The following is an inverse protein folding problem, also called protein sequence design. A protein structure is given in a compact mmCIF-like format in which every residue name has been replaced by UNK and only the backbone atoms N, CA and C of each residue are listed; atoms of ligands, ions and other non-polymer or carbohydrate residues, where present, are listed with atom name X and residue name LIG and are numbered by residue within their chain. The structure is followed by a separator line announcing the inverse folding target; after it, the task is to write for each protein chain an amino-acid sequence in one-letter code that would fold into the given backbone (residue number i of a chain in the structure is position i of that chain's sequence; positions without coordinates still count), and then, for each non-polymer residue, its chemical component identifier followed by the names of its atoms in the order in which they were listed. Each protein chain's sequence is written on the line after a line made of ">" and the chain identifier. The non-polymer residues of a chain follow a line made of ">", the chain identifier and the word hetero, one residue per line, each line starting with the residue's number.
data_IF_853979984372
#
_entry.id   IF_853979984372
#
_cell.length_a   1.000
_cell.length_b   1.000
_cell.length_c   1.000
_cell.angle_alpha   90.00
_cell.angle_beta   90.00
_cell.angle_gamma   90.00
#
_symmetry.space_group_name_H-M   'P 1'
#
loop_
_entity.id
_entity.type
_entity.pdbx_description
1 polymer ?
#
# COMPACT_ATOMS: atom_id res chain seq x y z
N UNK A 1 1.44 -63.85 -38.88
CA UNK A 1 0.78 -62.92 -38.39
C UNK A 1 1.11 -62.81 -36.95
N UNK A 2 2.15 -61.24 -36.63
CA UNK A 2 2.10 -61.17 -35.27
C UNK A 2 1.81 -59.63 -34.90
N UNK A 3 1.01 -59.65 -34.41
CA UNK A 3 0.55 -57.88 -34.18
C UNK A 3 1.63 -57.42 -33.05
N UNK A 4 2.01 -56.33 -33.07
CA UNK A 4 2.22 -55.53 -31.90
C UNK A 4 1.52 -54.32 -31.61
N UNK A 5 1.11 -54.75 -30.53
CA UNK A 5 0.15 -53.26 -30.11
C UNK A 5 1.34 -52.31 -29.35
N UNK A 6 1.36 -51.13 -29.98
CA UNK A 6 2.35 -50.07 -29.71
C UNK A 6 1.60 -49.48 -28.36
N UNK A 7 1.26 -49.55 -27.36
CA UNK A 7 0.96 -48.60 -26.21
C UNK A 7 1.53 -47.45 -25.97
N UNK A 8 0.81 -46.34 -26.53
CA UNK A 8 1.57 -44.68 -26.23
C UNK A 8 0.94 -44.48 -25.30
N UNK A 9 2.22 -44.42 -24.10
CA UNK A 9 2.67 -43.74 -23.08
C UNK A 9 1.89 -42.34 -22.98
N UNK A 10 0.57 -41.84 -22.48
CA UNK A 10 0.23 -40.61 -23.13
C UNK A 10 0.94 -39.86 -21.84
N UNK A 11 1.89 -39.27 -21.82
CA UNK A 11 2.48 -38.34 -20.44
C UNK A 11 1.66 -37.29 -20.06
N UNK A 12 0.75 -36.95 -19.04
CA UNK A 12 -0.32 -36.25 -18.65
C UNK A 12 1.01 -35.41 -17.80
N UNK A 13 1.63 -34.19 -18.84
CA UNK A 13 2.10 -32.47 -17.52
C UNK A 13 1.21 -32.43 -17.22
N UNK A 14 1.07 -32.75 -16.38
CA UNK A 14 0.03 -32.14 -14.95
C UNK A 14 0.81 -30.76 -14.72
N UNK A 15 1.00 -29.27 -15.71
CA UNK A 15 1.08 -28.25 -14.95
C UNK A 15 0.44 -27.76 -13.71
N UNK A 16 1.47 -28.06 -12.80
CA UNK A 16 1.21 -27.87 -11.59
C UNK A 16 0.40 -26.63 -11.32
N UNK A 17 -0.81 -26.30 -11.09
CA UNK A 17 -1.41 -25.22 -11.12
C UNK A 17 -0.81 -24.47 -9.85
N UNK A 18 -0.27 -23.07 -9.69
CA UNK A 18 0.21 -22.31 -8.69
C UNK A 18 -1.13 -22.24 -7.90
N UNK A 19 -1.30 -22.72 -6.78
CA UNK A 19 -1.69 -22.74 -5.74
C UNK A 19 -2.01 -20.79 -4.89
N UNK A 20 -3.54 -20.77 -5.32
CA UNK A 20 -4.11 -19.81 -5.24
C UNK A 20 -3.75 -19.37 -3.65
N UNK A 21 -2.97 -18.00 -3.69
CA UNK A 21 -3.09 -17.27 -2.47
C UNK A 21 -3.62 -17.22 -1.28
N UNK A 22 -3.20 -17.90 0.02
CA UNK A 22 -4.40 -17.79 1.11
C UNK A 22 -4.29 -16.89 1.62
N UNK A 23 -6.08 -16.62 1.96
CA UNK A 23 -6.57 -15.39 2.30
C UNK A 23 -6.16 -15.22 4.20
N UNK A 24 -5.52 -13.94 4.39
CA UNK A 24 -5.41 -13.46 5.83
C UNK A 24 -7.02 -13.07 6.06
N UNK A 25 -7.55 -13.33 6.76
CA UNK A 25 -8.47 -12.91 7.79
C UNK A 25 -8.36 -12.30 9.17
N UNK A 26 -9.17 -10.77 8.92
CA UNK A 26 -9.26 -10.15 10.57
C UNK A 26 -10.53 -10.99 11.23
N UNK A 27 -10.04 -11.38 12.48
CA UNK A 27 -11.54 -11.14 13.03
C UNK A 27 -12.59 -9.97 13.28
N UNK A 28 -13.54 -10.44 13.91
CA UNK A 28 -14.71 -9.16 13.16
C UNK A 28 -14.56 -8.07 14.42
N UNK A 29 -14.55 -6.52 13.78
CA UNK A 29 -14.09 -5.52 14.09
C UNK A 29 -12.25 -5.20 14.43
N UNK A 30 -11.59 -6.42 14.05
CA UNK A 30 -10.42 -6.45 14.47
C UNK A 30 -9.54 -5.48 13.06
N UNK A 31 -8.48 -4.46 13.13
CA UNK A 31 -7.66 -3.80 12.33
C UNK A 31 -6.26 -4.56 11.64
N UNK A 32 -6.40 -6.05 12.68
CA UNK A 32 -5.05 -6.68 12.46
C UNK A 32 -5.27 -8.16 11.91
N UNK A 33 -4.65 -8.60 11.62
CA UNK A 33 -4.31 -10.58 11.28
C UNK A 33 -2.84 -11.01 11.31
N UNK A 34 -2.60 -12.07 11.62
CA UNK A 34 -1.53 -12.70 12.04
C UNK A 34 -1.81 -14.23 11.16
N UNK A 35 -0.81 -14.56 10.18
CA UNK A 35 -0.05 -15.81 9.86
C UNK A 35 0.95 -16.55 10.33
N UNK A 36 1.23 -17.60 10.24
CA UNK A 36 2.15 -18.32 11.22
C UNK A 36 2.48 -18.97 9.99
N UNK A 37 4.15 -19.21 9.56
CA UNK A 37 4.29 -19.77 8.44
C UNK A 37 6.05 -21.08 8.33
N UNK A 38 6.49 -21.46 7.28
CA UNK A 38 7.54 -21.97 7.12
C UNK A 38 8.28 -21.99 6.09
N UNK A 39 9.13 -21.19 5.50
CA UNK A 39 9.54 -21.55 4.13
C UNK A 39 11.10 -21.81 3.95
N UNK A 40 11.06 -23.02 2.80
CA UNK A 40 12.70 -23.43 2.89
C UNK A 40 13.19 -23.10 1.94
N UNK A 41 14.14 -22.59 1.38
CA UNK A 41 14.99 -22.47 0.14
C UNK A 41 14.32 -21.53 -0.73
N UNK A 42 14.05 -21.90 -1.68
CA UNK A 42 13.45 -20.87 -2.75
C UNK A 42 12.01 -21.63 -3.12
N UNK A 43 11.17 -21.62 -1.61
CA UNK A 43 9.81 -21.98 -1.05
C UNK A 43 9.25 -20.49 -1.22
N UNK A 44 7.77 -20.35 -1.53
CA UNK A 44 7.56 -19.33 -1.26
C UNK A 44 5.87 -19.80 -0.95
N UNK A 45 5.87 -18.48 0.19
CA UNK A 45 4.33 -18.64 0.43
C UNK A 45 3.25 -17.07 0.41
N UNK A 46 2.48 -17.69 -0.55
CA UNK A 46 1.73 -16.25 -1.16
C UNK A 46 0.49 -16.00 -0.28
N UNK A 47 0.12 -15.29 0.04
CA UNK A 47 -1.38 -14.44 1.07
C UNK A 47 -2.04 -13.89 -0.06
N UNK A 48 -3.14 -13.96 0.29
CA UNK A 48 -4.02 -12.37 -0.47
C UNK A 48 -4.55 -11.74 1.00
N UNK A 49 -4.43 -10.60 0.81
CA UNK A 49 -5.22 -9.44 1.32
C UNK A 49 -6.16 -8.32 1.03
N UNK A 50 -7.69 -8.59 1.01
CA UNK A 50 -8.49 -7.75 0.67
C UNK A 50 -8.30 -6.14 1.19
N UNK A 51 -7.91 -5.29 1.13
CA UNK A 51 -7.90 -3.83 0.91
C UNK A 51 -8.50 -2.92 0.45
N UNK A 52 -8.81 -1.70 1.24
CA UNK A 52 -9.21 -0.43 0.11
C UNK A 52 -8.02 0.53 -0.30
N UNK A 53 -8.05 1.33 -1.53
CA UNK A 53 -7.52 2.28 -1.60
C UNK A 53 -7.49 3.13 -0.31
N UNK A 54 -6.31 3.93 0.16
CA UNK A 54 -6.31 5.00 1.18
C UNK A 54 -5.96 3.91 2.47
N UNK A 55 -5.92 2.79 2.85
CA UNK A 55 -5.71 2.11 3.59
C UNK A 55 -3.94 2.27 4.22
N UNK A 56 -3.53 2.03 5.48
CA UNK A 56 -2.33 2.25 5.80
C UNK A 56 -1.80 0.56 5.97
N UNK A 57 -1.41 0.18 5.27
CA UNK A 57 -0.57 -1.25 5.72
C UNK A 57 0.24 -1.21 6.24
N UNK A 58 0.51 -2.03 7.91
CA UNK A 58 1.85 -2.10 8.48
C UNK A 58 2.14 -3.33 8.34
N UNK A 59 3.39 -3.86 8.40
CA UNK A 59 3.84 -5.38 8.49
C UNK A 59 4.98 -5.59 9.30
N UNK A 60 4.48 -6.49 10.17
CA UNK A 60 5.33 -6.72 11.22
C UNK A 60 5.65 -8.60 11.12
N UNK A 61 7.11 -8.74 10.12
CA UNK A 61 7.67 -9.73 9.74
C UNK A 61 8.23 -10.11 10.47
N UNK A 62 8.12 -10.97 11.80
CA UNK A 62 9.43 -12.25 13.09
C UNK A 62 9.84 -13.42 12.10
N UNK A 63 10.87 -13.69 12.36
CA UNK A 63 11.21 -14.75 11.62
C UNK A 63 12.79 -15.02 12.75
N UNK A 64 12.98 -16.44 12.48
CA UNK A 64 14.18 -16.69 12.61
C UNK A 64 15.56 -16.69 11.97
N UNK A 65 15.46 -15.90 10.77
CA UNK A 65 16.39 -15.30 9.77
C UNK A 65 16.04 -14.37 9.37
N UNK A 66 16.87 -13.39 9.85
CA UNK A 66 16.76 -11.74 9.19
C UNK A 66 17.08 -11.60 7.59
N UNK A 67 17.24 -13.09 6.95
CA UNK A 67 17.12 -13.24 5.33
C UNK A 67 15.40 -13.61 5.09
N UNK A 68 14.86 -13.69 5.91
CA UNK A 68 13.44 -13.99 5.50
C UNK A 68 12.51 -12.70 5.40
N UNK A 69 11.88 -12.35 4.04
CA UNK A 69 11.20 -10.92 3.79
C UNK A 69 9.73 -10.94 3.37
N UNK A 70 9.56 -9.98 3.32
CA UNK A 70 7.93 -10.00 2.58
C UNK A 70 8.03 -8.92 1.92
N UNK A 71 7.36 -9.43 0.46
CA UNK A 71 7.14 -8.81 -0.30
C UNK A 71 5.23 -8.04 -0.31
N UNK A 72 4.85 -7.27 -0.95
CA UNK A 72 3.59 -6.53 -1.32
C UNK A 72 3.42 -6.16 -2.82
N UNK A 73 2.16 -6.53 -3.59
CA UNK A 73 1.86 -6.07 -4.47
C UNK A 73 0.43 -6.18 -5.28
N UNK A 74 0.32 -5.27 -5.80
CA UNK A 74 -0.73 -4.40 -6.00
C UNK A 74 -1.84 -5.27 -6.65
N UNK A 75 -3.54 -5.07 -6.32
CA UNK A 75 -4.33 -6.29 -6.80
C UNK A 75 -3.97 -6.14 -8.36
N UNK A 76 -4.18 -7.84 -8.30
CA UNK A 76 -3.88 -8.22 -9.82
C UNK A 76 -2.12 -8.31 -10.63
N UNK A 77 -1.89 -7.81 -9.49
CA UNK A 77 -0.27 -7.99 -9.96
C UNK A 77 0.39 -9.19 -9.06
N UNK A 78 1.30 -9.72 -9.77
CA UNK A 78 2.08 -11.22 -9.57
C UNK A 78 3.62 -11.20 -9.24
N UNK A 79 4.26 -11.83 -8.36
CA UNK A 79 5.21 -12.36 -8.30
C UNK A 79 6.09 -12.89 -9.19
N UNK A 80 7.62 -11.92 -9.69
CA UNK A 80 7.98 -12.33 -11.03
C UNK A 80 7.17 -11.75 -12.40
N UNK A 81 6.19 -10.73 -12.39
CA UNK A 81 5.51 -10.07 -13.42
C UNK A 81 5.45 -8.56 -13.59
N UNK A 82 5.39 -8.51 -11.70
CA UNK A 82 5.15 -7.07 -11.84
C UNK A 82 6.24 -6.61 -10.39
N UNK A 83 6.68 -5.44 -10.36
CA UNK A 83 7.34 -4.58 -9.23
C UNK A 83 6.52 -5.13 -8.18
N UNK A 84 7.11 -5.00 -7.39
CA UNK A 84 6.70 -5.43 -5.41
C UNK A 84 6.49 -3.42 -5.17
N UNK A 85 5.21 -3.50 -4.92
CA UNK A 85 5.15 -1.84 -4.09
C UNK A 85 6.24 -1.74 -3.07
N UNK A 86 6.04 -2.86 -2.02
CA UNK A 86 6.88 -3.18 -0.67
C UNK A 86 7.79 -4.53 -0.67
N UNK A 87 9.21 -4.63 -0.24
CA UNK A 87 10.36 -5.16 -0.23
C UNK A 87 10.58 -4.99 1.03
N UNK A 88 10.88 -5.77 2.28
CA UNK A 88 11.36 -5.76 3.24
C UNK A 88 12.05 -7.10 4.01
N UNK A 89 12.91 -6.93 4.69
CA UNK A 89 13.36 -8.23 5.71
C UNK A 89 12.83 -8.26 6.81
N UNK A 90 12.64 -9.05 7.45
CA UNK A 90 11.91 -9.61 8.69
C UNK A 90 13.05 -8.30 10.23
N UNK A 91 12.42 -8.16 11.01
CA UNK A 91 12.69 -7.14 11.85
C UNK A 91 12.66 -5.37 11.20
N UNK A 92 12.51 -5.49 9.87
CA UNK A 92 12.62 -4.35 9.32
C UNK A 92 10.97 -3.72 8.37
N UNK A 93 9.87 -4.05 8.75
CA UNK A 93 9.15 -4.30 7.84
C UNK A 93 7.98 -3.52 8.53
N UNK A 94 7.87 -2.74 9.73
CA UNK A 94 6.73 -2.39 10.29
C UNK A 94 6.50 -0.51 9.86
N UNK A 95 7.43 -0.22 8.94
CA UNK A 95 7.09 0.67 7.82
C UNK A 95 5.60 0.87 7.75
N UNK A 96 4.99 2.20 7.66
CA UNK A 96 3.88 2.20 7.65
C UNK A 96 3.58 3.24 5.49
N UNK A 97 2.52 1.73 5.10
CA UNK A 97 2.58 2.31 3.16
C UNK A 97 1.02 2.70 3.30
N UNK A 98 1.22 3.67 2.82
CA UNK A 98 -0.56 4.13 1.80
C UNK A 98 -0.98 3.13 0.76
N UNK A 99 -1.68 2.56 0.55
CA UNK A 99 -2.57 1.66 -0.45
C UNK A 99 -3.05 2.44 -1.66
N UNK A 100 -2.28 2.37 -3.02
CA UNK A 100 -2.98 3.27 -3.89
C UNK A 100 -4.09 3.12 -4.13
N UNK A 101 -5.05 1.68 -4.39
CA UNK A 101 -5.95 1.06 -4.64
C UNK A 101 -6.34 0.12 -4.31
N UNK A 102 -7.63 -0.25 -4.32
CA UNK A 102 -8.72 -1.20 -3.55
C UNK A 102 -8.53 -2.49 -4.37
N UNK A 103 -8.53 -3.64 -3.80
CA UNK A 103 -8.50 -4.76 -4.11
C UNK A 103 -7.67 -5.95 -3.24
N UNK A 104 -7.53 -7.29 -3.64
CA UNK A 104 -7.06 -7.97 -3.26
C UNK A 104 -5.16 -7.80 -3.39
N UNK A 105 -4.71 -7.28 -2.50
CA UNK A 105 -3.49 -7.77 -2.75
C UNK A 105 -2.63 -8.66 -2.57
N UNK A 106 -1.48 -8.91 -3.35
CA UNK A 106 -0.63 -10.50 -2.65
C UNK A 106 0.46 -9.95 -1.96
N UNK A 107 0.48 -11.00 -0.98
CA UNK A 107 1.87 -11.04 -0.17
C UNK A 107 2.53 -12.24 -0.14
N UNK A 108 3.41 -11.79 -0.01
CA UNK A 108 4.68 -13.15 -0.58
C UNK A 108 6.05 -13.26 0.08
N UNK A 109 6.16 -14.56 1.57
CA UNK A 109 6.91 -14.75 2.06
C UNK A 109 8.10 -15.14 1.44
N UNK A 110 9.23 -15.04 1.16
CA UNK A 110 10.59 -15.55 0.96
C UNK A 110 11.68 -15.30 1.43
N UNK A 111 12.62 -16.42 1.43
CA UNK A 111 14.00 -16.44 1.44
C UNK A 111 14.83 -15.47 0.38
N UNK A 112 15.97 -14.73 0.70
CA UNK A 112 17.05 -13.98 -0.17
C UNK A 112 18.34 -14.77 -0.05
N UNK A 113 18.92 -14.74 -0.96
CA UNK A 113 20.53 -14.81 -0.36
C UNK A 113 21.09 -16.40 -0.13
N UNK A 114 22.08 -16.41 0.89
CA UNK A 114 22.65 -17.69 1.02
C UNK A 114 21.21 -18.85 1.59
N UNK A 115 20.55 -18.30 2.61
CA UNK A 115 19.44 -18.80 2.53
C UNK A 115 18.46 -19.64 1.69
N UNK A 116 18.25 -18.71 0.75
CA UNK A 116 17.55 -19.64 -0.23
C UNK A 116 18.46 -20.62 -1.06
N UNK A 117 20.26 -20.56 -1.14
CA UNK A 117 20.72 -21.75 -2.38
C UNK A 117 21.22 -22.52 -1.18
N UNK A 118 21.12 -21.96 0.04
CA UNK A 118 21.98 -23.16 1.08
C UNK A 118 20.40 -23.85 1.31
N UNK A 119 19.40 -23.94 0.93
CA UNK A 119 18.07 -24.65 1.44
C UNK A 119 17.58 -24.25 2.97
N UNK A 120 18.02 -23.89 3.47
CA UNK A 120 17.49 -23.52 5.26
C UNK A 120 16.17 -23.32 5.11
N UNK A 121 15.30 -23.54 6.41
CA UNK A 121 14.02 -23.59 6.66
C UNK A 121 13.90 -22.58 7.74
N UNK A 122 12.95 -21.19 7.40
CA UNK A 122 12.83 -20.18 8.09
C UNK A 122 11.62 -20.25 8.84
N UNK A 123 10.74 -20.31 9.89
CA UNK A 123 9.89 -20.15 10.76
C UNK A 123 9.51 -18.68 11.02
N UNK A 124 8.36 -18.13 10.64
CA UNK A 124 7.99 -16.96 10.43
C UNK A 124 6.25 -16.39 11.53
N UNK A 125 6.34 -15.46 11.43
CA UNK A 125 4.84 -14.71 11.69
C UNK A 125 4.94 -13.64 11.30
N UNK A 126 3.80 -13.48 10.32
CA UNK A 126 3.41 -12.53 9.63
C UNK A 126 2.31 -11.39 10.13
N UNK A 127 2.73 -10.26 10.92
CA UNK A 127 1.21 -9.21 11.37
C UNK A 127 0.71 -8.74 10.40
N UNK A 128 -0.58 -8.41 10.09
CA UNK A 128 -0.47 -7.45 8.99
C UNK A 128 -1.76 -6.61 9.60
N UNK A 129 -1.78 -5.41 9.55
CA UNK A 129 -2.57 -4.08 9.77
C UNK A 129 -2.86 -3.33 9.00
N UNK A 130 -3.93 -3.36 9.15
CA UNK A 130 -4.72 -2.20 7.91
C UNK A 130 -5.56 -0.96 8.78
N UNK A 131 -4.84 0.33 9.04
CA UNK A 131 -5.33 0.99 9.57
C UNK A 131 -6.31 2.32 8.57
N UNK A 132 -7.09 2.71 9.21
CA UNK A 132 -8.06 3.70 7.93
C UNK A 132 -9.11 2.75 7.06
N UNK A 133 -9.87 2.96 6.52
CA UNK A 133 -10.93 2.48 5.46
C UNK A 133 -12.34 2.06 5.82
N UNK A 134 -12.81 3.02 5.46
CA UNK A 134 -14.56 3.03 5.27
C UNK A 134 -14.98 2.16 4.18
N UNK A 135 -15.83 1.05 4.25
CA UNK A 135 -16.86 0.54 3.43
C UNK A 135 -17.46 0.58 1.88
N UNK A 136 -17.61 -0.04 1.01
CA UNK A 136 -17.41 -0.09 -0.18
C UNK A 136 -18.58 1.33 -0.86
N UNK A 137 -18.02 2.52 -1.40
CA UNK A 137 -19.02 2.95 -2.63
C UNK A 137 -18.31 4.05 -3.06
N UNK A 138 -17.84 4.35 -3.71
CA UNK A 138 -17.24 6.27 -4.63
C UNK A 138 -16.25 7.26 -3.67
N UNK A 139 -15.22 7.18 -4.54
CA UNK A 139 -14.61 8.31 -4.13
C UNK A 139 -13.72 8.41 -2.22
N UNK A 140 -12.43 8.49 -2.45
CA UNK A 140 -11.59 8.72 -0.99
C UNK A 140 -12.32 9.57 -0.44
N UNK A 141 -12.07 9.80 1.07
CA UNK A 141 -12.33 10.50 2.34
C UNK A 141 -10.73 11.61 2.58
N UNK A 142 -11.01 11.54 1.18
CA UNK A 142 -9.84 13.05 0.78
C UNK A 142 -10.61 14.10 1.65
N UNK A 143 -10.73 15.03 2.55
CA UNK A 143 -10.82 16.01 2.84
C UNK A 143 -10.45 16.94 1.65
N UNK A 144 -11.68 17.88 0.76
CA UNK A 144 -10.61 18.56 0.24
C UNK A 144 -11.52 20.14 0.65
N UNK A 145 -10.53 21.20 0.01
CA UNK A 145 -10.72 22.52 0.46
C UNK A 145 -10.88 23.24 -0.56
N UNK A 146 -11.71 24.14 -0.56
CA UNK A 146 -11.70 25.50 -2.11
C UNK A 146 -11.00 26.48 -1.26
N UNK A 147 -10.29 27.28 -2.46
CA UNK A 147 -10.04 28.17 -2.51
C UNK A 147 -11.47 29.72 -2.35
N UNK A 148 -11.53 30.28 -1.98
CA UNK A 148 -12.54 31.31 -1.86
C UNK A 148 -11.67 32.63 -0.79
N UNK A 149 -12.81 34.02 -1.40
CA UNK A 149 -12.32 35.23 -1.00
C UNK A 149 -11.18 35.64 -1.45
N UNK A 150 -11.11 35.37 -2.86
CA UNK A 150 -9.85 35.84 -3.70
C UNK A 150 -10.47 36.99 -5.19
N UNK A 151 -9.89 37.61 -5.67
CA UNK A 151 -10.37 37.66 -6.94
C UNK A 151 -9.30 38.03 -8.11
N UNK A 152 -7.75 37.62 -7.55
CA UNK A 152 -6.91 37.38 -7.95
C UNK A 152 -6.08 35.49 -8.06
N UNK A 153 -4.60 35.42 -7.54
CA UNK A 153 -4.09 34.38 -7.20
C UNK A 153 -3.67 34.47 -5.22
N UNK A 154 -3.76 33.58 -4.95
CA UNK A 154 -3.47 32.99 -3.64
C UNK A 154 -2.20 32.10 -4.01
N UNK A 155 -0.75 32.18 -3.10
CA UNK A 155 0.18 31.77 -2.75
C UNK A 155 -0.01 30.96 -2.34
N UNK A 156 0.66 29.43 -2.59
CA UNK A 156 0.67 28.39 -1.46
C UNK A 156 2.11 28.34 -1.48
N UNK A 157 2.47 28.10 -0.36
CA UNK A 157 3.91 28.39 0.30
C UNK A 157 4.64 26.98 0.47
N UNK A 158 5.95 26.91 0.87
CA UNK A 158 6.73 25.54 1.09
C UNK A 158 6.67 25.42 2.71
N UNK A 159 5.84 26.57 3.35
CA UNK A 159 5.65 26.62 4.71
C UNK A 159 5.14 27.26 5.53
N UNK A 160 4.44 26.98 6.44
CA UNK A 160 3.35 27.80 7.28
C UNK A 160 3.56 28.78 7.52
N UNK A 161 4.20 30.21 7.00
CA UNK A 161 4.96 31.74 6.85
C UNK A 161 4.66 32.63 5.44
N UNK A 162 4.12 33.86 5.89
CA UNK A 162 4.16 34.36 4.84
C UNK A 162 5.39 34.84 4.54
N UNK A 163 6.35 34.64 4.92
CA UNK A 163 7.81 34.63 4.59
C UNK A 163 8.59 33.71 3.47
N UNK A 164 7.46 32.13 3.89
CA UNK A 164 8.15 31.27 3.11
C UNK A 164 8.29 31.07 1.85
N UNK A 165 9.03 30.39 1.05
CA UNK A 165 8.88 30.54 -0.66
C UNK A 165 7.57 30.09 -1.34
N UNK A 166 6.86 30.62 -2.33
CA UNK A 166 5.86 30.32 -2.79
C UNK A 166 5.99 28.88 -3.58
N UNK A 167 5.56 27.99 -3.94
CA UNK A 167 5.52 26.62 -4.53
C UNK A 167 4.50 26.31 -5.53
N UNK A 168 3.44 27.22 -5.19
CA UNK A 168 2.48 27.26 -6.64
C UNK A 168 1.10 28.29 -6.27
N UNK A 169 0.71 28.80 -7.34
CA UNK A 169 -0.61 29.93 -7.36
C UNK A 169 -1.55 28.93 -7.75
N UNK A 170 -2.36 29.49 -6.80
CA UNK A 170 -4.13 28.94 -6.65
C UNK A 170 -4.99 30.37 -6.97
N UNK A 171 -6.12 29.03 -7.94
CA UNK A 171 -7.52 30.42 -8.41
C UNK A 171 -8.11 30.36 -7.17
N UNK A 172 -9.11 31.41 -7.26
CA UNK A 172 -10.54 30.95 -7.13
C UNK A 172 -11.21 29.94 -7.18
N UNK A 173 -12.18 29.11 -6.21
CA UNK A 173 -12.99 28.02 -6.42
C UNK A 173 -11.73 26.63 -6.73
N UNK A 174 -10.36 27.09 -6.89
CA UNK A 174 -9.75 25.96 -6.51
C UNK A 174 -9.99 24.63 -6.04
N UNK A 175 -9.77 23.75 -6.35
CA UNK A 175 -10.25 22.60 -5.37
C UNK A 175 -8.89 21.90 -5.29
N UNK A 176 -8.78 21.30 -4.09
CA UNK A 176 -7.38 20.82 -3.37
C UNK A 176 -7.51 19.71 -2.50
N UNK A 177 -6.78 19.10 -1.72
CA UNK A 177 -6.49 17.88 -1.22
C UNK A 177 -6.27 18.30 -0.47
N UNK A 178 -6.86 18.45 1.27
CA UNK A 178 -6.64 19.13 2.79
C UNK A 178 -5.76 18.39 3.80
N UNK A 179 -4.93 19.34 4.50
CA UNK A 179 -4.18 18.56 5.16
C UNK A 179 -4.32 19.39 6.32
N UNK A 180 -3.43 18.68 7.73
CA UNK A 180 -3.64 19.29 8.80
C UNK A 180 -3.45 21.06 9.22
N UNK A 181 -4.19 21.41 9.25
CA UNK A 181 -3.90 23.17 9.80
C UNK A 181 -3.45 23.36 11.77
N UNK A 182 -2.09 24.26 10.99
CA UNK A 182 -1.64 24.85 12.51
C UNK A 182 -1.72 26.70 12.60
N UNK A 183 -1.26 26.90 13.72
CA UNK A 183 -0.94 28.41 14.11
C UNK A 183 0.08 28.48 14.15
N UNK A 184 0.56 29.79 13.27
CA UNK A 184 1.66 30.41 13.00
C UNK A 184 2.12 31.49 12.09
N UNK A 185 2.78 32.56 13.32
CA UNK A 185 2.28 34.08 12.80
C UNK A 185 1.19 34.75 13.21
N UNK A 186 0.61 34.32 13.73
CA UNK A 186 -0.68 34.78 14.95
C UNK A 186 -2.29 34.31 13.43
N UNK A 187 -1.47 33.55 12.93
CA UNK A 187 -2.85 32.91 11.75
C UNK A 187 -2.97 31.72 11.60
N UNK A 188 -3.83 31.02 10.95
CA UNK A 188 -4.25 29.76 10.95
C UNK A 188 -3.21 29.32 9.23
N UNK A 189 -2.35 27.93 9.24
CA UNK A 189 -2.11 27.47 8.15
C UNK A 189 -2.54 25.98 7.71
N UNK A 190 -3.47 26.09 6.70
CA UNK A 190 -3.51 25.04 6.42
C UNK A 190 -2.57 23.72 5.32
N UNK A 191 -2.08 22.64 5.49
CA UNK A 191 -1.19 22.40 4.40
C UNK A 191 -2.38 21.83 3.40
N UNK A 192 -1.97 21.82 2.07
CA UNK A 192 -2.87 21.53 1.36
C UNK A 192 -1.68 20.68 0.20
N UNK A 193 -2.85 19.92 -0.83
CA UNK A 193 -2.02 19.60 -1.83
C UNK A 193 -3.12 19.77 -3.21
N UNK A 194 -1.71 20.51 -4.54
CA UNK A 194 -3.03 20.45 -5.54
C UNK A 194 -3.56 19.06 -5.85
N UNK A 195 -4.36 18.89 -6.94
CA UNK A 195 -4.87 17.55 -7.53
C UNK A 195 -3.70 16.90 -8.18
N UNK A 196 -2.41 17.66 -8.43
CA UNK A 196 -1.50 17.53 -9.16
C UNK A 196 -0.09 16.62 -8.06
N UNK A 197 -0.88 16.62 -6.95
CA UNK A 197 -0.13 16.19 -5.43
C UNK A 197 1.32 16.76 -5.53
N UNK A 198 1.34 18.22 -6.02
CA UNK A 198 2.19 19.66 -5.08
C UNK A 198 1.26 19.82 -3.59
N UNK A 199 2.65 19.53 -3.14
CA UNK A 199 1.92 19.93 -1.23
C UNK A 199 2.91 21.85 -1.33
N UNK A 200 1.79 21.91 -0.04
CA UNK A 200 2.36 23.45 0.31
C UNK A 200 1.24 24.13 1.75
N UNK A 201 1.52 25.30 1.48
CA UNK A 201 0.32 25.83 2.69
C UNK A 201 0.01 26.81 2.62
N UNK A 202 -0.99 27.23 3.08
CA UNK A 202 -1.75 28.69 2.73
C UNK A 202 -2.70 28.73 4.12
N UNK A 203 -3.10 29.88 4.08
CA UNK A 203 -3.49 30.48 5.04
C UNK A 203 -5.36 30.29 4.82
N UNK A 204 -5.38 29.46 6.12
CA UNK A 204 -6.95 28.46 6.34
C UNK A 204 -8.30 29.74 5.51
N UNK A 205 -7.79 31.02 6.18
CA UNK A 205 -8.87 32.10 6.36
C UNK A 205 -9.42 31.91 4.59
N UNK A 206 -8.52 31.83 3.55
CA UNK A 206 -9.02 31.52 2.04
C UNK A 206 -9.60 30.08 1.74
N UNK A 207 -9.78 29.49 2.70
CA UNK A 207 -10.12 27.97 2.61
C UNK A 207 -11.33 27.90 3.12
N UNK A 208 -12.67 27.26 2.16
CA UNK A 208 -13.81 26.49 2.46
C UNK A 208 -13.34 25.19 2.54
N UNK A 209 -14.24 24.07 3.65
CA UNK A 209 -14.41 22.67 3.30
C UNK A 209 -15.19 22.71 2.56
N UNK A 210 -14.69 21.42 1.25
CA UNK A 210 -15.83 21.17 0.66
C UNK A 210 -16.38 19.61 0.45
N UNK A 211 -17.21 19.35 1.01
CA UNK A 211 -17.56 18.35 1.56
C UNK A 211 -18.82 17.15 0.61
N UNK A 212 -18.14 17.60 -1.14
CA UNK A 212 -18.77 16.87 -2.11
C UNK A 212 -18.09 15.34 -2.19
N UNK A 213 -19.08 14.23 -1.84
CA UNK A 213 -18.60 13.16 -2.17
C UNK A 213 -17.92 12.79 -3.70
#
# INVERSE_FOLDING_TARGET
>A
MRRFIGATALCLIAGAALAAPEPIRFADGAVSGMVDGQVQGAEEDLFSLSAKAGQTMILELTSNRSTTYVNVFAPGDLPGRADALFNGPSGDTDFPMTLPEGGDYTLQVIQMGAAEQDDLLSDYALKVTLLGGAMPETVPTQSYMRVTGITTKLNMRAAPSAGSGVVATLANQELLYAGPCQMAEGREWCSVSTMAGQPGWVAGSYLEKDARP
#
